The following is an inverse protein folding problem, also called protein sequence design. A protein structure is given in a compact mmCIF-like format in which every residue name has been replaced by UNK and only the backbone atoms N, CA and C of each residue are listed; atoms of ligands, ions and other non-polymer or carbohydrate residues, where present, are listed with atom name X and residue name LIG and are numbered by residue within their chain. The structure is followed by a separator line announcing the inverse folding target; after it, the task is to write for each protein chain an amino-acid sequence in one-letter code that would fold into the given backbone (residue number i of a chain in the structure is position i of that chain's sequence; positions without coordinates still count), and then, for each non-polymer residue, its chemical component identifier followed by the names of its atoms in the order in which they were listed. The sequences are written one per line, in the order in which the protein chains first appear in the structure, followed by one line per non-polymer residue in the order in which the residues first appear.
data_IF_224034318450
#
_entry.id   IF_224034318450
#
_cell.length_a   1.000
_cell.length_b   1.000
_cell.length_c   1.000
_cell.angle_alpha   90.00
_cell.angle_beta   90.00
_cell.angle_gamma   90.00
#
_symmetry.space_group_name_H-M   'P 1'
#
loop_
_entity.id
_entity.type
_entity.pdbx_description
1 polymer ?
#
# COMPACT_ATOMS: atom_id res chain seq x y z
N UNK A 1 19.17 7.20 6.53
CA UNK A 1 18.76 7.81 5.20
C UNK A 1 18.28 6.58 4.36
N UNK A 2 17.57 7.17 3.27
CA UNK A 2 16.95 6.21 2.29
C UNK A 2 18.30 6.11 1.33
N UNK A 3 18.87 4.47 1.06
CA UNK A 3 19.62 4.34 0.11
C UNK A 3 18.58 4.54 -1.53
N UNK A 4 19.79 5.25 -2.33
CA UNK A 4 19.28 5.52 -3.64
C UNK A 4 19.32 4.10 -4.50
N UNK A 5 17.46 4.21 -5.53
CA UNK A 5 16.96 3.16 -6.66
C UNK A 5 17.95 2.58 -7.17
N UNK A 6 18.64 1.03 -6.43
CA UNK A 6 19.67 0.26 -7.75
C UNK A 6 18.95 -0.96 -8.40
N UNK A 7 19.41 -1.38 -9.52
CA UNK A 7 19.29 -2.52 -10.32
C UNK A 7 19.11 -3.95 -9.58
N UNK A 8 17.73 -4.31 -9.76
CA UNK A 8 18.15 -6.04 -8.92
C UNK A 8 19.24 -6.84 -9.68
N UNK A 9 20.09 -7.21 -9.49
CA UNK A 9 21.27 -7.80 -9.47
C UNK A 9 22.29 -7.98 -8.31
N UNK A 10 22.76 -9.23 -8.91
CA UNK A 10 23.84 -9.81 -7.94
C UNK A 10 25.14 -8.81 -7.48
N UNK A 11 25.62 -8.29 -8.05
CA UNK A 11 26.42 -7.66 -7.89
C UNK A 11 25.98 -5.93 -7.12
N UNK A 12 24.70 -5.38 -7.26
CA UNK A 12 24.50 -4.13 -5.93
C UNK A 12 23.69 -5.07 -4.52
N UNK A 13 23.64 -6.34 -4.95
CA UNK A 13 23.43 -7.27 -3.29
C UNK A 13 24.58 -7.64 -3.01
N UNK A 14 25.53 -7.32 -3.35
CA UNK A 14 26.82 -7.62 -2.81
C UNK A 14 27.31 -6.43 -1.26
N UNK A 15 26.87 -5.68 -1.60
CA UNK A 15 27.06 -4.31 -0.64
C UNK A 15 26.12 -3.49 0.02
N UNK A 16 24.94 -4.69 0.45
CA UNK A 16 23.70 -4.64 1.39
C UNK A 16 24.57 -4.99 2.75
N UNK A 17 24.32 -3.86 3.97
CA UNK A 17 24.51 -4.20 5.12
C UNK A 17 24.14 -5.60 5.56
N UNK A 18 24.64 -5.88 6.53
CA UNK A 18 24.00 -6.80 7.40
C UNK A 18 23.56 -6.43 8.51
N UNK A 19 22.22 -5.86 8.88
CA UNK A 19 21.09 -4.62 9.54
C UNK A 19 19.85 -4.84 9.18
N UNK A 20 19.19 -4.65 10.40
CA UNK A 20 18.14 -4.56 10.19
C UNK A 20 17.21 -3.20 9.35
N UNK A 21 16.30 -3.34 8.93
CA UNK A 21 15.38 -2.45 8.35
C UNK A 21 14.68 -2.64 7.39
N UNK A 22 13.83 -1.88 6.29
CA UNK A 22 13.06 -2.09 5.76
C UNK A 22 13.16 -2.01 3.85
N UNK A 23 12.75 -2.96 3.26
CA UNK A 23 13.77 -3.11 1.57
C UNK A 23 12.10 -2.66 0.72
N UNK A 24 12.09 -2.05 -0.09
CA UNK A 24 11.33 -1.60 -1.06
C UNK A 24 11.73 -2.32 -2.66
N UNK A 25 10.86 -3.00 -2.89
CA UNK A 25 10.69 -3.57 -4.89
C UNK A 25 10.23 -2.56 -5.51
N UNK A 26 10.54 -2.10 -6.73
CA UNK A 26 10.15 -1.39 -7.64
C UNK A 26 10.19 -2.22 -9.03
N UNK A 27 9.09 -2.14 -9.60
CA UNK A 27 8.84 -2.33 -11.11
C UNK A 27 9.68 -1.83 -12.09
N UNK A 28 9.36 -1.92 -13.48
CA UNK A 28 10.64 -1.33 -14.78
C UNK A 28 9.83 -0.13 -14.60
N UNK A 29 8.71 0.60 -13.94
CA UNK A 29 8.46 2.33 -14.15
C UNK A 29 8.94 3.06 -12.58
N UNK A 30 10.11 2.23 -11.74
CA UNK A 30 10.43 2.40 -10.73
C UNK A 30 9.08 2.55 -9.75
N UNK A 31 7.54 2.35 -9.99
CA UNK A 31 6.57 2.32 -8.90
C UNK A 31 7.22 1.16 -8.13
N UNK A 32 6.80 1.18 -6.60
CA UNK A 32 7.12 0.77 -5.38
C UNK A 32 5.71 -0.15 -5.58
N UNK A 33 6.07 -1.80 -6.22
CA UNK A 33 5.23 -2.87 -5.74
C UNK A 33 5.76 -3.68 -4.66
N UNK A 34 6.39 -3.69 -4.11
CA UNK A 34 6.43 -4.22 -2.55
C UNK A 34 7.24 -3.71 -1.59
N UNK A 35 6.80 -3.72 -0.37
CA UNK A 35 7.67 -3.24 0.53
C UNK A 35 7.83 -4.44 1.90
N UNK A 36 8.98 -4.71 2.72
CA UNK A 36 8.85 -5.66 3.52
C UNK A 36 9.94 -5.11 4.78
N UNK A 37 9.90 -5.52 5.97
CA UNK A 37 11.02 -5.53 7.33
C UNK A 37 11.72 -6.77 7.50
N UNK A 38 12.90 -6.70 7.48
CA UNK A 38 13.74 -7.78 8.06
C UNK A 38 14.73 -7.60 8.89
N UNK A 39 15.64 -8.18 10.15
CA UNK A 39 16.49 -8.46 10.79
C UNK A 39 17.94 -8.06 10.12
N UNK A 40 17.90 -8.75 8.83
CA UNK A 40 18.89 -8.76 8.05
C UNK A 40 18.79 -8.91 6.63
N UNK A 41 19.04 -7.63 5.99
CA UNK A 41 18.68 -7.15 4.93
C UNK A 41 19.36 -7.74 3.97
N UNK A 42 20.89 -8.27 4.11
CA UNK A 42 21.62 -8.92 2.78
C UNK A 42 20.98 -10.31 3.16
N UNK A 43 20.79 -10.81 3.67
CA UNK A 43 20.16 -12.25 4.07
C UNK A 43 18.70 -12.76 3.44
N UNK A 44 17.61 -11.48 3.41
CA UNK A 44 16.51 -10.77 2.85
C UNK A 44 16.37 -11.41 1.85
N UNK A 45 16.98 -10.10 0.89
CA UNK A 45 17.51 -9.69 -0.67
C UNK A 45 17.91 -10.49 -1.39
N UNK A 46 19.30 -11.09 -0.61
CA UNK A 46 19.61 -13.05 -1.71
C UNK A 46 18.78 -13.51 -1.32
N UNK A 47 17.85 -13.69 -0.33
CA UNK A 47 16.66 -15.02 -0.85
C UNK A 47 15.69 -14.98 -2.02
N UNK A 48 15.15 -13.63 -2.17
CA UNK A 48 14.53 -12.97 -3.19
C UNK A 48 15.41 -13.31 -4.40
N UNK A 49 16.47 -12.85 -4.58
CA UNK A 49 17.30 -13.69 -5.73
C UNK A 49 17.61 -14.79 -5.82
N UNK A 50 17.78 -15.79 -5.38
CA UNK A 50 17.90 -16.88 -5.14
C UNK A 50 16.49 -17.80 -5.88
N UNK A 51 15.35 -16.70 -5.26
CA UNK A 51 14.03 -17.45 -5.45
C UNK A 51 13.70 -16.94 -7.25
N UNK A 52 14.67 -15.95 -7.55
CA UNK A 52 14.14 -15.66 -9.27
C UNK A 52 14.67 -16.79 -9.82
N UNK A 53 15.88 -16.89 -9.39
CA UNK A 53 17.01 -18.18 -10.48
C UNK A 53 16.21 -19.24 -10.67
N UNK A 54 15.74 -19.98 -9.23
CA UNK A 54 15.42 -20.70 -9.27
C UNK A 54 13.80 -20.93 -10.16
N UNK A 55 13.27 -20.07 -10.41
CA UNK A 55 12.01 -19.74 -10.87
C UNK A 55 12.33 -19.85 -12.82
N UNK A 56 13.44 -19.38 -12.68
CA UNK A 56 13.66 -19.17 -14.14
C UNK A 56 14.27 -20.40 -14.51
N UNK A 57 14.48 -21.49 -13.59
CA UNK A 57 15.75 -22.37 -14.11
C UNK A 57 13.74 -24.04 -13.86
N UNK A 58 12.90 -23.27 -13.92
CA UNK A 58 10.88 -23.99 -13.93
C UNK A 58 11.40 -25.08 -12.82
N UNK A 59 11.83 -24.94 -11.68
CA UNK A 59 11.76 -25.99 -10.42
C UNK A 59 11.03 -24.74 -9.54
N UNK A 60 10.07 -24.52 -9.05
CA UNK A 60 9.52 -24.21 -7.74
C UNK A 60 8.00 -24.12 -7.72
N UNK A 61 7.59 -24.55 -6.46
CA UNK A 61 6.33 -24.34 -5.82
C UNK A 61 6.20 -23.17 -5.19
N UNK A 62 5.58 -22.18 -5.56
CA UNK A 62 5.94 -20.98 -5.56
C UNK A 62 4.08 -20.26 -5.41
N UNK A 63 3.67 -20.17 -4.24
CA UNK A 63 2.26 -19.30 -4.39
C UNK A 63 2.48 -18.19 -5.42
N UNK A 64 1.01 -18.14 -6.22
CA UNK A 64 1.09 -17.11 -7.46
C UNK A 64 1.01 -16.08 -7.16
N UNK A 65 0.85 -14.94 -6.39
CA UNK A 65 1.14 -14.26 -6.28
C UNK A 65 2.66 -13.19 -5.42
N UNK A 66 3.58 -14.47 -5.02
CA UNK A 66 4.58 -14.39 -5.04
C UNK A 66 5.31 -14.72 -6.15
N UNK A 67 4.85 -15.35 -6.99
CA UNK A 67 5.75 -15.28 -8.28
C UNK A 67 5.41 -14.43 -9.22
N UNK A 68 4.38 -14.05 -9.51
CA UNK A 68 4.54 -12.38 -9.99
C UNK A 68 4.61 -11.31 -9.21
N UNK A 69 5.11 -10.80 -7.88
CA UNK A 69 6.10 -10.19 -7.51
C UNK A 69 6.61 -10.37 -7.89
N UNK A 70 7.98 -11.38 -7.60
CA UNK A 70 9.24 -12.03 -8.15
C UNK A 70 9.53 -11.92 -9.54
N UNK A 71 8.61 -11.86 -10.30
CA UNK A 71 8.90 -11.42 -11.95
C UNK A 71 8.87 -10.20 -12.29
N UNK A 72 8.78 -9.32 -11.03
CA UNK A 72 8.03 -8.16 -11.97
C UNK A 72 9.11 -7.10 -10.68
N UNK A 73 10.17 -7.54 -9.82
CA UNK A 73 10.86 -6.85 -9.35
C UNK A 73 11.90 -6.32 -10.51
N UNK A 74 12.54 -5.39 -10.70
CA UNK A 74 13.03 -4.51 -11.25
C UNK A 74 14.07 -4.11 -10.58
N UNK A 75 14.01 -3.37 -9.90
CA UNK A 75 15.00 -2.01 -9.25
C UNK A 75 14.41 -2.41 -7.35
N UNK A 76 15.52 -1.86 -6.50
CA UNK A 76 15.34 -2.05 -5.03
C UNK A 76 16.24 -0.89 -4.36
N UNK A 77 15.35 -0.62 -2.93
CA UNK A 77 16.35 0.38 -2.64
C UNK A 77 16.02 -0.58 -1.13
N UNK A 78 16.84 0.14 0.01
CA UNK A 78 16.20 -0.13 1.59
C UNK A 78 16.74 1.02 2.12
N UNK A 79 15.95 1.21 3.39
CA UNK A 79 16.22 1.73 5.00
C UNK A 79 16.80 1.08 5.76
N UNK A 80 17.81 1.40 6.37
CA UNK A 80 18.34 0.53 7.87
C UNK A 80 17.64 1.04 9.01
N UNK A 81 17.34 0.40 9.96
CA UNK A 81 16.70 1.15 11.49
C UNK A 81 17.63 0.52 12.43
N UNK A 82 17.71 1.02 13.62
CA UNK A 82 18.11 0.98 14.47
C UNK A 82 17.63 -0.49 15.78
N UNK A 83 16.43 -0.45 15.53
CA UNK A 83 15.43 -1.25 16.09
C UNK A 83 14.37 -2.30 15.24
N UNK A 84 13.88 -3.80 15.55
CA UNK A 84 12.97 -4.30 15.06
C UNK A 84 11.76 -3.69 15.08
N UNK A 85 11.08 -2.75 16.16
CA UNK A 85 9.95 -1.97 16.42
C UNK A 85 10.15 -1.18 15.09
N UNK A 86 11.26 -0.17 15.28
CA UNK A 86 11.30 1.09 14.33
C UNK A 86 11.00 0.38 12.83
N UNK A 87 11.80 -0.87 12.67
CA UNK A 87 11.18 -1.54 11.06
C UNK A 87 9.99 -1.81 11.12
N UNK A 88 9.17 -2.39 12.25
CA UNK A 88 8.45 -2.34 12.02
C UNK A 88 7.06 -1.01 11.67
N UNK A 89 7.34 -0.19 12.57
CA UNK A 89 6.71 1.02 12.54
C UNK A 89 6.89 1.45 11.05
N UNK A 90 8.26 1.79 10.90
CA UNK A 90 8.15 2.40 9.52
C UNK A 90 8.04 1.62 8.35
N UNK A 91 7.78 0.19 8.50
CA UNK A 91 6.82 -0.42 7.01
C UNK A 91 5.96 -0.23 7.42
N UNK A 92 5.22 -0.23 8.22
CA UNK A 92 3.31 0.09 8.57
C UNK A 92 3.37 1.59 7.34
N UNK A 93 3.96 2.46 7.96
CA UNK A 93 3.82 3.97 7.57
C UNK A 93 4.35 3.85 6.16
N UNK A 94 4.90 2.94 5.93
CA UNK A 94 5.76 3.17 4.02
C UNK A 94 4.19 2.20 3.27
N UNK A 95 4.00 1.00 3.78
CA UNK A 95 2.79 0.60 3.29
C UNK A 95 1.71 1.45 2.85
N UNK A 96 1.49 2.17 4.25
CA UNK A 96 0.48 3.34 4.29
C UNK A 96 0.58 4.00 3.30
N UNK A 97 1.38 4.49 2.97
CA UNK A 97 1.67 5.83 2.18
C UNK A 97 1.83 5.21 0.32
N UNK A 98 2.35 4.24 -0.02
CA UNK A 98 2.58 3.20 -0.95
C UNK A 98 1.60 2.69 -1.57
N UNK A 99 0.93 1.89 -0.49
CA UNK A 99 -0.22 0.97 -0.87
C UNK A 99 0.23 -0.11 -2.03
N UNK A 100 1.19 -0.87 -2.12
CA UNK A 100 2.17 -1.31 -2.63
C UNK A 100 1.31 -2.10 -3.20
N UNK A 101 1.00 -3.06 -4.30
CA UNK A 101 0.06 -4.11 -4.81
C UNK A 101 0.26 -5.54 -4.21
N UNK A 102 1.17 -5.71 -4.53
CA UNK A 102 1.51 -7.12 -3.39
C UNK A 102 1.77 -7.12 -2.17
N UNK A 103 1.25 -5.93 -1.35
CA UNK A 103 1.64 -6.06 0.04
C UNK A 103 -0.20 -6.61 -0.02
N UNK A 104 -0.87 -5.70 -0.60
CA UNK A 104 -2.14 -5.40 -0.56
C UNK A 104 -2.71 -7.16 -1.01
N UNK A 105 -2.30 -7.64 -2.06
CA UNK A 105 -2.51 -8.83 -2.46
C UNK A 105 -2.06 -10.21 -1.77
N UNK A 106 -1.76 -10.03 -0.46
CA UNK A 106 -1.31 -10.82 0.19
C UNK A 106 -2.38 -11.54 1.77
N UNK A 107 -2.68 -13.33 1.54
CA UNK A 107 -3.46 -13.03 2.68
C UNK A 107 -3.91 -12.71 3.21
N UNK A 108 -2.45 -12.40 4.33
CA UNK A 108 -2.71 -11.80 5.86
C UNK A 108 -2.73 -10.44 6.15
N UNK A 109 -2.81 -9.19 4.83
CA UNK A 109 -2.92 -8.32 4.82
C UNK A 109 -4.26 -7.58 5.15
N UNK A 110 -4.25 -6.80 6.77
CA UNK A 110 -5.58 -6.34 6.66
C UNK A 110 -6.32 -5.58 5.82
N UNK A 111 -7.54 -5.43 5.53
CA UNK A 111 -8.02 -5.25 4.16
C UNK A 111 -8.60 -3.61 4.25
N UNK A 112 -7.70 -2.95 4.51
CA UNK A 112 -7.56 -1.57 4.76
C UNK A 112 -9.06 -1.04 3.99
N UNK A 113 -9.52 -0.11 4.89
CA UNK A 113 -11.11 0.82 4.40
C UNK A 113 -10.80 2.02 4.16
N UNK A 114 -11.01 3.04 3.41
CA UNK A 114 -10.60 4.00 3.92
C UNK A 114 -12.01 5.51 3.04
N UNK A 115 -12.30 6.44 3.97
CA UNK A 115 -13.15 6.87 3.95
C UNK A 115 -12.68 7.85 2.49
N UNK A 116 -13.10 8.30 1.46
CA UNK A 116 -13.10 9.16 0.27
C UNK A 116 -14.32 10.29 0.20
N UNK A 117 -13.71 11.49 0.50
CA UNK A 117 -14.62 12.71 0.26
C UNK A 117 -14.95 12.99 -1.40
N UNK A 118 -16.31 12.57 -1.55
CA UNK A 118 -16.41 13.30 -3.54
C UNK A 118 -16.04 14.61 -3.61
N UNK A 119 -15.22 15.29 -4.83
CA UNK A 119 -14.73 16.37 -5.40
C UNK A 119 -15.64 17.06 -6.11
N UNK A 120 -17.02 16.56 -5.79
CA UNK A 120 -17.70 17.51 -7.06
C UNK A 120 -18.99 18.56 -5.85
N UNK A 121 -19.48 19.10 -6.30
CA UNK A 121 -20.18 20.66 -5.83
C UNK A 121 -20.87 20.27 -4.70
N UNK A 122 -21.29 19.11 -4.45
CA UNK A 122 -22.34 17.96 -3.58
C UNK A 122 -21.54 16.85 -2.84
N UNK A 123 -20.53 17.44 -2.23
CA UNK A 123 -19.86 16.30 -1.62
C UNK A 123 -20.32 14.69 -0.89
N UNK A 124 -20.50 13.82 -0.97
CA UNK A 124 -20.52 12.65 -0.16
C UNK A 124 -19.23 11.70 0.23
N UNK A 125 -19.81 10.93 1.14
CA UNK A 125 -19.13 10.34 1.69
C UNK A 125 -18.90 8.93 1.35
N UNK A 126 -17.95 8.03 0.74
CA UNK A 126 -17.84 7.19 0.05
C UNK A 126 -16.72 6.11 1.10
N UNK A 127 -17.20 4.50 1.12
CA UNK A 127 -16.33 3.55 1.62
C UNK A 127 -15.34 3.24 0.22
N UNK A 128 -13.49 3.10 0.08
CA UNK A 128 -12.82 2.98 -0.90
C UNK A 128 -12.16 1.61 -0.11
N UNK A 129 -11.06 1.09 -1.09
CA UNK A 129 -10.33 -0.05 -0.66
C UNK A 129 -8.94 0.53 -0.87
N UNK A 130 -9.09 1.38 -2.10
CA UNK A 130 -7.45 2.08 -2.47
C UNK A 130 -7.90 3.75 -2.98
N UNK A 131 -7.26 4.79 -1.88
CA UNK A 131 -7.29 5.83 -2.37
C UNK A 131 -6.23 6.65 -3.34
N UNK A 132 -7.10 7.39 -3.90
CA UNK A 132 -6.63 8.09 -5.12
C UNK A 132 -5.64 9.25 -4.93
N UNK A 133 -4.52 9.38 -5.32
CA UNK A 133 -3.46 10.36 -5.30
C UNK A 133 -4.10 12.05 -5.20
N UNK A 134 -4.68 11.91 -5.86
CA UNK A 134 -5.41 13.72 -5.88
C UNK A 134 -7.02 13.14 -5.08
N UNK A 135 -7.23 12.92 -4.48
CA UNK A 135 -8.75 12.76 -3.78
C UNK A 135 -8.61 12.71 -2.51
N UNK A 136 -8.89 13.23 -1.77
CA UNK A 136 -9.82 13.69 -0.58
C UNK A 136 -10.13 12.22 0.78
N UNK A 137 -9.30 11.92 1.15
CA UNK A 137 -9.89 10.82 1.87
C UNK A 137 -8.76 10.33 3.69
N UNK A 138 -9.96 9.53 4.25
CA UNK A 138 -9.62 9.43 5.53
C UNK A 138 -8.98 8.08 6.09
N UNK A 139 -8.52 7.63 7.01
CA UNK A 139 -7.70 6.02 7.15
C UNK A 139 -6.66 5.81 7.30
N UNK A 140 -5.80 4.85 7.74
CA UNK A 140 -6.98 3.34 7.19
C UNK A 140 -7.85 2.66 8.24
N UNK A 141 -9.20 2.62 8.21
CA UNK A 141 -9.83 1.53 9.26
C UNK A 141 -9.97 -0.03 8.79
N UNK A 142 -9.72 -0.46 9.72
CA UNK A 142 -9.33 -2.04 10.01
C UNK A 142 -10.79 -2.62 9.55
N UNK A 143 -12.05 -2.04 10.07
CA UNK A 143 -12.96 -2.49 9.96
C UNK A 143 -13.73 -1.67 9.57
N UNK A 144 -14.73 -2.32 8.10
CA UNK A 144 -15.72 -1.30 7.11
C UNK A 144 -16.93 -0.95 7.94
N UNK A 145 -17.95 -2.17 9.11
CA UNK A 145 -18.74 -0.88 9.86
C UNK A 145 -18.42 0.30 11.35
N UNK A 146 -16.85 0.10 11.34
CA UNK A 146 -16.47 1.25 11.83
C UNK A 146 -16.38 2.49 11.19
N UNK A 147 -16.55 2.14 9.53
CA UNK A 147 -15.93 3.35 8.46
C UNK A 147 -17.29 3.75 8.71
N UNK A 148 -18.16 2.70 7.99
CA UNK A 148 -19.58 2.86 7.81
C UNK A 148 -20.31 3.96 8.73
N UNK A 149 -20.06 3.91 10.11
CA UNK A 149 -20.56 4.42 11.31
C UNK A 149 -20.28 5.65 11.58
N UNK A 150 -18.94 5.59 11.49
CA UNK A 150 -18.10 7.29 11.06
C UNK A 150 -18.67 8.18 9.65
N UNK A 151 -19.19 7.22 8.63
CA UNK A 151 -19.84 8.24 7.58
C UNK A 151 -21.37 8.56 8.04
N UNK A 152 -21.77 7.98 9.05
CA UNK A 152 -23.18 7.86 9.15
C UNK A 152 -23.33 8.92 10.13
N UNK A 153 -22.49 9.03 10.75
CA UNK A 153 -22.04 10.35 11.81
C UNK A 153 -21.82 11.55 11.56
N UNK A 154 -20.61 11.19 10.67
CA UNK A 154 -20.55 12.79 10.12
C UNK A 154 -21.32 12.97 9.49
N UNK A 155 -22.40 12.29 8.54
CA UNK A 155 -23.09 12.89 6.87
C UNK A 155 -24.30 13.80 8.10
N UNK A 156 -24.97 12.81 9.34
CA UNK A 156 -26.19 13.41 10.19
C UNK A 156 -25.45 14.69 11.02
N UNK A 157 -24.41 15.05 11.11
CA UNK A 157 -23.86 16.20 12.08
C UNK A 157 -23.93 17.65 10.88
N UNK A 158 -23.10 16.82 10.15
CA UNK A 158 -22.85 17.95 8.89
C UNK A 158 -23.78 18.22 7.89
N UNK A 159 -24.72 17.42 7.93
CA UNK A 159 -26.17 16.99 7.37
C UNK A 159 -25.43 17.06 5.69
N UNK A 160 -24.39 16.01 5.46
CA UNK A 160 -24.02 15.40 4.25
C UNK A 160 -24.96 14.53 3.16
N UNK A 161 -24.87 14.95 2.28
CA UNK A 161 -25.87 14.05 1.18
C UNK A 161 -25.33 12.35 1.27
N UNK A 162 -26.09 11.54 1.55
CA UNK A 162 -25.91 9.95 1.28
C UNK A 162 -25.75 9.54 -0.11
N UNK A 163 -26.28 10.32 -1.07
CA UNK A 163 -26.58 9.54 -2.25
C UNK A 163 -25.08 9.48 -2.88
N UNK A 164 -24.70 8.69 -3.78
CA UNK A 164 -23.79 8.46 -4.47
C UNK A 164 -23.66 8.30 -5.67
N UNK A 165 -25.37 9.10 -6.21
CA UNK A 165 -25.56 8.87 -8.14
C UNK A 165 -25.02 10.78 -8.41
N UNK A 166 -25.35 11.05 -9.37
CA UNK A 166 -25.08 12.31 -10.09
C UNK A 166 -26.60 12.63 -10.00
N UNK A 167 -26.44 14.51 -9.67
CA UNK A 167 -27.66 15.07 -9.19
C UNK A 167 -28.37 15.16 -10.47
N UNK A 168 -29.60 15.08 -11.48
CA UNK A 168 -29.72 15.05 -12.43
C UNK A 168 -30.24 16.27 -12.57
N UNK A 169 -30.21 17.15 -11.43
CA UNK A 169 -30.46 18.63 -11.26
C UNK A 169 -29.79 19.02 -10.08
N UNK A 170 -28.80 20.30 -10.09
CA UNK A 170 -28.25 21.04 -9.17
C UNK A 170 -28.90 21.63 -8.03
N UNK A 171 -29.81 20.50 -7.23
CA UNK A 171 -30.65 20.41 -5.95
C UNK A 171 -30.94 19.17 -5.25
N UNK A 172 -30.40 18.81 -4.35
CA UNK A 172 -30.27 17.89 -2.88
C UNK A 172 -31.47 18.45 -2.10
N UNK A 173 -32.20 18.14 -2.08
CA UNK A 173 -33.73 17.66 -1.19
C UNK A 173 -32.55 17.99 0.29
N UNK A 174 -31.91 17.11 0.35
CA UNK A 174 -31.15 16.90 2.32
C UNK A 174 -30.03 17.93 2.24
N UNK A 175 -29.67 18.81 0.99
CA UNK A 175 -28.94 20.15 1.32
C UNK A 175 -29.80 21.19 1.36
N UNK A 176 -31.08 21.05 0.86
CA UNK A 176 -32.09 22.09 0.18
C UNK A 176 -33.07 22.98 1.48
N UNK A 177 -33.11 21.55 2.47
CA UNK A 177 -33.65 21.40 3.44
C UNK A 177 -33.26 22.33 4.51
N UNK A 178 -32.29 22.45 4.24
CA UNK A 178 -31.23 23.22 5.62
C UNK A 178 -31.43 24.50 5.72
#
# INVERSE_FOLDING_TARGET
MLNSSRLFNQNNIKDIPNRGGIYFFQDNQKSVIYIGKTKKLKNRIKSYYHKIQKLKSGSSNIPLVHRNLLLNICFFYFKTTRSDLESLLLENDMIKKYMPEYNIKQKDYPQYKFIEISGNSFPYLKIITRPHLNSEWFGPYKDKFFAQDLINFVSDLFKIRTCQQHLPRNKCLRYDLQ
#
